data_IF_128899495157
#
_entry.id   IF_128899495157
#
_cell.length_a   1.000
_cell.length_b   1.000
_cell.length_c   1.000
_cell.angle_alpha   90.00
_cell.angle_beta   90.00
_cell.angle_gamma   90.00
#
_symmetry.space_group_name_H-M   'P 1'
#
loop_
_entity.id
_entity.type
_entity.pdbx_description
1 polymer ?
#
# COMPACT_ATOMS: atom_id res chain seq x y z
N UNK A 1 -7.51 -10.32 6.41
CA UNK A 1 -7.37 -8.81 6.59
C UNK A 1 -5.95 -8.47 6.09
N UNK A 2 -5.73 -7.16 6.34
CA UNK A 2 -4.25 -6.41 5.92
C UNK A 2 -3.89 -6.60 7.27
N UNK A 3 -2.84 -7.11 7.19
CA UNK A 3 -2.04 -7.09 8.77
C UNK A 3 -0.47 -6.50 8.66
N UNK A 4 -0.03 -5.43 9.24
CA UNK A 4 1.52 -5.09 9.95
C UNK A 4 2.28 -6.27 9.95
N UNK A 5 2.15 -7.21 11.16
CA UNK A 5 2.94 -7.96 11.13
C UNK A 5 3.17 -8.88 10.18
N UNK A 6 2.36 -9.56 9.71
CA UNK A 6 2.20 -10.49 8.76
C UNK A 6 3.55 -9.82 7.65
N UNK A 7 3.22 -8.50 7.12
CA UNK A 7 4.10 -8.12 6.57
C UNK A 7 5.27 -7.79 6.92
N UNK A 8 5.67 -7.79 7.75
CA UNK A 8 6.77 -7.82 8.47
C UNK A 8 8.19 -9.01 8.62
N UNK A 9 6.95 -9.81 8.80
CA UNK A 9 7.20 -11.25 8.90
C UNK A 9 7.63 -11.92 7.95
N UNK A 10 7.04 -11.70 6.57
CA UNK A 10 7.33 -11.73 5.11
C UNK A 10 8.37 -10.92 4.70
N UNK A 11 8.50 -10.13 5.47
CA UNK A 11 9.93 -8.78 4.53
C UNK A 11 11.40 -9.05 4.94
N UNK A 12 11.28 -9.67 6.66
CA UNK A 12 11.87 -10.25 6.96
C UNK A 12 12.83 -11.87 6.67
N UNK A 13 11.39 -12.47 5.81
CA UNK A 13 11.86 -13.74 5.33
C UNK A 13 12.96 -13.50 4.64
N UNK A 14 11.90 -12.65 3.66
CA UNK A 14 12.86 -12.24 2.09
C UNK A 14 14.00 -11.36 2.59
N UNK A 15 14.37 -10.32 3.63
CA UNK A 15 15.59 -9.53 3.54
C UNK A 15 16.69 -10.93 4.56
N UNK A 16 16.10 -12.10 5.09
CA UNK A 16 16.81 -12.97 5.07
C UNK A 16 17.09 -14.28 4.27
N UNK A 17 16.89 -14.22 3.13
CA UNK A 17 16.70 -15.13 2.01
C UNK A 17 17.71 -14.75 0.75
N UNK A 18 18.05 -15.71 -0.06
CA UNK A 18 19.29 -15.89 -1.06
C UNK A 18 19.19 -14.79 -1.90
N UNK A 19 18.34 -14.20 -1.95
CA UNK A 19 17.79 -12.99 -2.74
C UNK A 19 17.78 -11.18 -2.05
N UNK A 20 18.04 -11.32 -0.70
CA UNK A 20 18.16 -9.78 -0.15
C UNK A 20 18.67 -9.21 -0.54
N UNK A 21 19.39 -9.01 -1.38
CA UNK A 21 20.62 -8.31 -2.03
C UNK A 21 20.22 -7.66 -3.28
N UNK A 22 19.08 -8.42 -3.65
CA UNK A 22 18.43 -8.04 -4.85
C UNK A 22 17.04 -7.48 -5.19
N UNK A 23 16.74 -6.90 -4.25
CA UNK A 23 15.38 -5.89 -3.81
C UNK A 23 15.82 -4.93 -3.59
N UNK A 24 14.85 -4.41 -4.79
CA UNK A 24 15.40 -2.65 -5.11
C UNK A 24 14.19 -1.70 -5.13
N UNK A 25 12.85 -2.32 -4.26
CA UNK A 25 11.83 -1.55 -4.27
C UNK A 25 10.73 -2.42 -3.62
N UNK A 26 9.34 -1.59 -2.68
CA UNK A 26 8.98 -2.67 -2.08
C UNK A 26 7.48 -2.02 -2.87
N UNK A 27 6.67 -2.64 -2.78
CA UNK A 27 5.50 -2.21 -3.13
C UNK A 27 4.44 -3.26 -2.51
N UNK A 28 3.58 -2.21 -1.62
CA UNK A 28 2.85 -2.69 -0.64
C UNK A 28 1.26 -2.41 -1.20
N UNK A 29 0.62 -3.58 -1.42
CA UNK A 29 -0.70 -3.35 -1.73
C UNK A 29 -1.58 -1.96 -0.59
N UNK A 30 -1.05 -1.95 0.42
CA UNK A 30 -1.97 -1.12 1.80
C UNK A 30 -0.99 -0.27 2.34
N UNK A 31 -1.10 0.65 3.12
CA UNK A 31 -0.44 1.47 3.75
C UNK A 31 -0.11 0.44 5.43
N UNK A 32 -0.29 0.28 5.79
CA UNK A 32 -0.25 -1.13 7.20
C UNK A 32 0.76 -2.41 6.37
N UNK A 33 0.58 -2.77 5.41
CA UNK A 33 1.55 -3.49 5.09
C UNK A 33 2.75 -3.20 4.88
N UNK A 34 2.70 -1.63 4.06
CA UNK A 34 3.83 -0.79 3.93
C UNK A 34 4.75 -0.49 5.37
N UNK A 35 4.21 -0.20 6.01
CA UNK A 35 4.62 0.05 7.54
C UNK A 35 5.41 -1.08 7.93
N UNK A 36 4.59 -2.52 7.74
CA UNK A 36 5.84 -3.40 8.05
C UNK A 36 6.97 -3.74 7.21
N UNK A 37 6.88 -3.68 6.34
CA UNK A 37 7.69 -3.75 5.53
C UNK A 37 9.01 -2.56 5.68
N UNK A 38 8.67 -1.52 5.79
CA UNK A 38 9.36 -0.25 6.18
C UNK A 38 9.94 -0.99 7.66
N UNK A 39 9.45 -1.27 8.66
CA UNK A 39 9.97 -1.59 9.87
C UNK A 39 10.88 -2.80 9.86
N UNK A 40 10.68 -3.68 8.70
CA UNK A 40 11.88 -4.76 8.71
C UNK A 40 12.85 -4.35 7.82
N UNK A 41 12.66 -3.55 6.71
CA UNK A 41 13.75 -2.42 6.39
C UNK A 41 14.72 -1.66 7.15
N UNK A 42 14.14 -1.16 8.08
CA UNK A 42 14.95 -1.04 9.18
C UNK A 42 15.35 -1.51 10.21
N UNK A 43 14.99 -2.65 10.54
CA UNK A 43 15.69 -3.79 11.36
C UNK A 43 16.91 -4.44 10.82
N UNK A 44 16.97 -4.40 9.14
CA UNK A 44 17.68 -4.92 8.76
C UNK A 44 19.17 -4.06 7.96
N UNK A 45 19.06 -2.47 8.56
CA UNK A 45 19.87 -1.63 7.78
C UNK A 45 19.66 -1.65 6.29
N UNK A 46 18.61 -1.56 6.14
CA UNK A 46 18.00 -1.09 4.35
C UNK A 46 16.61 -0.37 4.52
N UNK A 47 17.12 0.50 4.95
CA UNK A 47 16.16 1.70 4.56
C UNK A 47 16.07 2.64 3.70
N UNK A 48 17.12 2.27 2.84
CA UNK A 48 17.26 2.97 1.79
C UNK A 48 16.64 2.13 0.46
N UNK A 49 15.51 1.30 0.84
CA UNK A 49 14.98 0.73 -0.14
C UNK A 49 13.77 1.26 -0.37
N UNK A 50 12.90 2.18 -1.68
CA UNK A 50 11.96 2.89 -1.41
C UNK A 50 10.87 1.59 -1.44
N UNK A 51 9.57 2.63 -0.88
CA UNK A 51 8.43 1.91 -0.28
C UNK A 51 7.39 2.39 -0.41
N UNK A 52 6.40 1.57 -1.29
CA UNK A 52 5.25 2.50 -1.51
C UNK A 52 3.76 1.21 -0.68
N UNK A 53 2.74 2.41 -0.74
CA UNK A 53 1.67 1.57 -0.36
C UNK A 53 0.77 2.56 -0.79
N UNK A 54 -0.73 2.26 -0.25
CA UNK A 54 -2.34 2.97 -0.77
C UNK A 54 -3.16 2.86 0.05
N UNK A 55 -4.01 3.65 0.49
CA UNK A 55 -4.74 4.31 1.24
C UNK A 55 -5.16 5.79 1.77
N UNK A 56 -3.83 6.23 1.54
CA UNK A 56 -3.15 7.64 2.32
C UNK A 56 -3.59 7.78 3.73
N UNK A 57 -3.58 6.65 4.80
CA UNK A 57 -3.67 6.83 6.05
C UNK A 57 -2.65 8.23 6.36
N UNK A 58 -3.61 8.64 7.66
CA UNK A 58 -2.25 9.74 8.38
C UNK A 58 -0.82 9.38 8.62
N UNK A 59 -1.10 7.86 9.02
CA UNK A 59 0.44 7.99 9.51
C UNK A 59 1.63 7.03 8.44
N UNK A 60 0.89 6.79 7.24
CA UNK A 60 1.68 6.84 5.99
C UNK A 60 2.04 8.07 5.42
N UNK A 61 0.90 9.27 5.46
CA UNK A 61 1.40 10.41 5.41
C UNK A 61 2.62 10.68 6.16
N UNK A 62 2.86 10.50 7.31
CA UNK A 62 3.57 11.07 8.39
C UNK A 62 5.20 10.36 7.93
N UNK A 63 5.10 8.91 7.78
CA UNK A 63 6.16 8.56 7.01
C UNK A 63 6.82 8.99 5.46
N UNK A 64 5.88 9.47 4.89
CA UNK A 64 6.30 9.78 3.23
C UNK A 64 7.19 11.55 3.37
N UNK A 65 6.21 12.16 4.77
CA UNK A 65 6.81 13.28 5.26
C UNK A 65 8.20 13.33 5.84
N UNK A 66 8.57 12.26 6.77
CA UNK A 66 10.09 11.86 7.22
C UNK A 66 10.58 11.28 6.55
N UNK A 67 10.52 10.76 5.33
CA UNK A 67 11.39 9.90 4.12
C UNK A 67 11.01 8.56 4.80
N UNK A 68 10.88 8.19 5.24
CA UNK A 68 10.61 6.57 5.58
C UNK A 68 9.81 6.05 4.99
N UNK A 69 8.76 6.12 4.54
CA UNK A 69 8.37 5.56 3.07
C UNK A 69 8.11 6.76 1.67
N UNK A 70 8.24 5.98 0.83
CA UNK A 70 8.55 7.10 -0.43
C UNK A 70 7.87 7.40 -1.12
N UNK A 71 6.08 6.40 -0.57
CA UNK A 71 4.90 7.47 -0.98
C UNK A 71 3.58 6.80 -0.51
N UNK A 72 2.64 6.87 -1.26
CA UNK A 72 1.53 6.52 -1.02
C UNK A 72 0.24 7.20 -1.86
N UNK A 73 -0.34 6.15 -2.53
CA UNK A 73 -1.96 6.63 -3.34
C UNK A 73 -3.11 6.49 -2.66
N UNK A 74 -3.79 7.99 -2.64
CA UNK A 74 -5.13 8.03 -2.44
C UNK A 74 -6.00 6.72 -2.99
N UNK A 75 -6.79 6.29 -1.91
CA UNK A 75 -7.73 5.56 -2.54
C UNK A 75 -9.24 5.77 -1.93
N UNK A 76 -10.05 6.75 -3.09
CA UNK A 76 -10.51 7.96 -2.53
C UNK A 76 -12.36 7.28 -2.46
N UNK A 77 -12.32 7.13 -1.51
CA UNK A 77 -13.68 6.49 -0.81
C UNK A 77 -15.45 7.41 -1.16
N UNK A 78 -14.46 8.82 -1.28
CA UNK A 78 -16.02 9.50 -1.20
C UNK A 78 -16.49 9.54 -2.33
N UNK A 79 -15.27 9.70 -3.64
CA UNK A 79 -15.29 9.32 -5.20
C UNK A 79 -15.91 8.20 -5.70
N UNK A 80 -15.39 7.52 -4.72
CA UNK A 80 -15.85 5.96 -5.08
C UNK A 80 -17.43 5.67 -4.93
N UNK A 81 -17.44 6.12 -3.80
CA UNK A 81 -19.43 6.15 -2.62
C UNK A 81 -19.84 6.58 -3.94
N UNK A 82 -19.66 8.45 -4.09
CA UNK A 82 -20.19 8.89 -5.54
C UNK A 82 -20.60 8.14 -6.76
N UNK A 83 -19.58 7.96 -6.93
CA UNK A 83 -19.69 7.27 -8.29
C UNK A 83 -20.60 5.46 -8.32
N UNK A 84 -20.40 4.88 -7.11
CA UNK A 84 -21.56 3.81 -6.59
C UNK A 84 -22.69 4.56 -6.65
N UNK A 85 -22.95 5.02 -6.00
CA UNK A 85 -24.46 5.58 -5.75
C UNK A 85 -24.70 6.06 -7.03
N UNK A 86 -24.15 6.85 -7.70
CA UNK A 86 -24.85 7.33 -9.38
C UNK A 86 -24.87 6.21 -10.30
N UNK A 87 -23.83 5.10 -10.21
CA UNK A 87 -24.57 4.04 -11.08
C UNK A 87 -25.78 3.16 -10.53
N UNK A 88 -25.65 3.01 -9.37
CA UNK A 88 -26.97 2.55 -8.48
C UNK A 88 -28.63 3.37 -8.98
N UNK A 89 -28.48 4.59 -8.43
CA UNK A 89 -29.71 5.83 -9.06
C UNK A 89 -29.56 5.73 -11.04
N UNK A 90 -28.90 4.82 -11.75
CA UNK A 90 -29.17 5.28 -13.39
C UNK A 90 -29.71 3.32 -13.69
N UNK A 91 -30.75 3.16 -13.15
CA UNK A 91 -31.09 1.48 -13.54
C UNK A 91 -30.94 1.28 -15.27
N UNK A 92 -31.14 2.13 -15.90
CA UNK A 92 -31.41 1.74 -17.15
C UNK A 92 -30.20 2.21 -18.15
N UNK A 93 -28.75 1.99 -17.94
CA UNK A 93 -27.87 2.64 -19.21
C UNK A 93 -27.59 1.12 -19.46
N UNK A 94 -27.73 0.16 -18.96
CA UNK A 94 -27.05 -1.18 -19.70
C UNK A 94 -28.19 -2.12 -20.68
N UNK A 95 -29.15 -1.52 -20.99
CA UNK A 95 -29.81 -1.68 -21.94
C UNK A 95 -30.15 -1.43 -23.50
N UNK A 96 -28.97 -1.26 -23.78
CA UNK A 96 -28.76 -0.75 -25.41
C UNK A 96 -27.38 -0.81 -26.14
N UNK A 97 -27.06 -2.37 -26.15
CA UNK A 97 -26.29 -3.01 -26.92
C UNK A 97 -26.88 -3.78 -27.37
N UNK A 98 -27.78 -3.86 -28.56
CA UNK A 98 -28.54 -4.62 -29.52
C UNK A 98 -28.73 -4.10 -30.43
#
# INVERSE_FOLDING_TARGET
MWDTAQAKDKMDAWLSGPNANKIEVVIANNDAMAMGAVEALKAHNKSSIPVFGVDALPEALALVKSGALAGTVLNDANNQAKATFDLAKKPGRWQRCG
#
